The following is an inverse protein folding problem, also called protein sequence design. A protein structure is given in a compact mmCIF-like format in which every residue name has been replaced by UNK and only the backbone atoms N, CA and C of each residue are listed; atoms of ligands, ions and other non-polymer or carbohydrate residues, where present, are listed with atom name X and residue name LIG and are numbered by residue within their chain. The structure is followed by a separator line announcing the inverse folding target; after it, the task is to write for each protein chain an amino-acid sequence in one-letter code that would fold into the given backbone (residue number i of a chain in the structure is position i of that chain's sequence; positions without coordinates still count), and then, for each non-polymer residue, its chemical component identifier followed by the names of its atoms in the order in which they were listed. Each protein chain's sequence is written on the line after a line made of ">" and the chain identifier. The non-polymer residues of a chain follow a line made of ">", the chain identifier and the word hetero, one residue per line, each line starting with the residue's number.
data_IF_686003116473
#
_entry.id   IF_686003116473
#
_cell.length_a   1.000
_cell.length_b   1.000
_cell.length_c   1.000
_cell.angle_alpha   90.00
_cell.angle_beta   90.00
_cell.angle_gamma   90.00
#
_symmetry.space_group_name_H-M   'P 1'
#
loop_
_entity.id
_entity.type
_entity.pdbx_description
1 polymer ?
#
# COMPACT_ATOMS: atom_id res chain seq x y z
N UNK A 1 -11.51 3.00 -4.38
CA UNK A 1 -10.84 2.19 -4.07
C UNK A 1 -11.09 1.18 -2.56
N UNK A 2 -10.75 0.01 -2.87
CA UNK A 2 -10.43 -0.02 -1.63
C UNK A 2 -8.72 -0.62 -1.24
N UNK A 3 -8.72 -0.96 0.24
CA UNK A 3 -7.43 -1.49 0.56
C UNK A 3 -7.61 -2.01 1.95
N UNK A 4 -7.00 -3.30 1.80
CA UNK A 4 -6.61 -4.56 2.20
C UNK A 4 -6.92 -4.66 3.97
N UNK A 5 -7.54 -5.52 4.11
CA UNK A 5 -7.50 -6.11 5.46
C UNK A 5 -6.51 -6.47 6.43
N UNK A 6 -6.90 -5.59 7.92
CA UNK A 6 -5.79 -5.50 8.67
C UNK A 6 -6.51 -6.90 9.57
N UNK A 7 -5.42 -7.65 9.81
CA UNK A 7 -5.48 -9.10 10.78
C UNK A 7 -5.36 -8.00 12.09
N UNK A 8 -6.14 -8.23 13.44
CA UNK A 8 -6.01 -8.20 14.62
C UNK A 8 -4.56 -8.64 15.22
N UNK A 9 -3.67 -7.54 15.96
CA UNK A 9 -2.60 -8.02 16.70
C UNK A 9 -2.85 -9.42 18.00
N UNK A 10 -2.40 -9.52 18.61
CA UNK A 10 -2.80 -9.85 20.18
C UNK A 10 -2.89 -8.78 21.11
N UNK A 11 -2.26 -8.07 20.89
CA UNK A 11 -2.13 -6.45 21.57
C UNK A 11 -3.50 -6.27 21.31
N UNK A 12 -4.47 -5.73 19.83
CA UNK A 12 -5.47 -5.16 19.74
C UNK A 12 -5.59 -5.04 17.97
N UNK A 13 -6.07 -3.53 17.57
CA UNK A 13 -6.12 -3.27 16.38
C UNK A 13 -4.62 -2.97 15.77
N UNK A 14 -3.83 -3.54 14.47
CA UNK A 14 -2.78 -3.42 13.88
C UNK A 14 -3.00 -1.05 13.86
N UNK A 15 -1.65 -1.00 14.12
CA UNK A 15 -1.22 0.80 13.98
C UNK A 15 -2.11 1.27 13.21
N UNK A 16 -1.61 0.60 11.53
CA UNK A 16 -2.50 1.31 10.23
C UNK A 16 -3.75 1.34 10.22
N UNK A 17 -4.34 0.31 10.72
CA UNK A 17 -5.96 0.22 11.10
C UNK A 17 -6.56 1.41 12.26
N UNK A 18 -5.48 1.55 13.30
CA UNK A 18 -6.00 2.54 14.25
C UNK A 18 -5.99 4.04 13.95
N UNK A 19 -4.71 4.31 12.82
CA UNK A 19 -3.93 5.33 12.51
C UNK A 19 -5.06 6.07 10.91
N UNK A 20 -5.42 5.17 10.36
CA UNK A 20 -6.68 5.29 9.37
C UNK A 20 -8.19 5.70 10.02
N UNK A 21 -8.40 5.18 11.34
CA UNK A 21 -9.92 5.29 11.84
C UNK A 21 -9.19 6.28 12.86
N UNK A 22 -8.47 7.52 13.40
CA UNK A 22 -7.93 8.27 13.94
C UNK A 22 -8.01 9.40 12.82
N UNK A 23 -7.00 9.29 11.85
CA UNK A 23 -6.57 10.22 11.25
C UNK A 23 -7.74 10.33 9.44
N UNK A 24 -8.27 10.22 9.64
CA UNK A 24 -9.55 9.37 8.82
C UNK A 24 -8.46 9.59 7.04
N UNK A 25 -7.42 9.37 6.83
CA UNK A 25 -6.57 9.32 6.01
C UNK A 25 -5.55 8.27 5.86
N UNK A 26 -5.21 8.01 4.49
CA UNK A 26 -3.94 6.92 4.10
C UNK A 26 -3.73 7.11 3.04
N UNK A 27 -2.13 6.83 2.90
CA UNK A 27 -1.20 6.60 1.46
C UNK A 27 -1.16 5.35 1.17
N UNK A 28 -1.85 4.57 -0.06
CA UNK A 28 -1.29 3.58 -1.06
C UNK A 28 0.26 3.45 -1.77
N UNK A 29 1.23 3.07 -1.12
CA UNK A 29 2.35 2.98 -1.49
C UNK A 29 2.54 1.43 -2.80
N UNK A 30 2.88 1.53 -3.95
CA UNK A 30 2.73 0.42 -4.18
C UNK A 30 4.21 0.08 -4.17
N UNK A 31 4.19 -1.20 -4.03
CA UNK A 31 5.72 -1.81 -3.67
C UNK A 31 6.46 -2.48 -5.10
N UNK A 32 7.59 -2.10 -5.55
CA UNK A 32 8.48 -2.62 -6.39
C UNK A 32 9.69 -3.95 -6.29
N UNK A 33 10.21 -4.31 -7.10
CA UNK A 33 11.24 -5.24 -6.56
C UNK A 33 12.70 -4.56 -5.88
N UNK A 34 12.57 -3.15 -6.36
CA UNK A 34 13.87 -2.43 -5.57
C UNK A 34 13.12 -2.16 -3.89
N UNK A 35 11.99 -2.27 -3.60
CA UNK A 35 11.86 -1.90 -2.23
C UNK A 35 10.92 -3.23 -1.65
N UNK A 36 11.16 -4.33 -2.02
CA UNK A 36 10.90 -5.30 -2.01
C UNK A 36 11.27 -5.91 -0.17
N UNK A 37 12.47 -5.50 -0.01
CA UNK A 37 12.73 -6.27 1.26
C UNK A 37 12.57 -4.98 2.15
N UNK A 38 12.35 -3.96 2.14
CA UNK A 38 11.91 -2.78 2.91
C UNK A 38 10.56 -3.23 3.41
N UNK A 39 9.54 -3.55 2.51
CA UNK A 39 8.19 -3.76 2.25
C UNK A 39 8.50 -5.02 3.22
N UNK A 40 8.51 -6.36 3.13
CA UNK A 40 8.61 -7.17 3.78
C UNK A 40 8.94 -7.08 5.24
N UNK A 41 10.30 -6.01 5.67
CA UNK A 41 10.62 -5.34 7.19
C UNK A 41 9.58 -5.13 7.56
N UNK A 42 8.85 -3.80 6.87
CA UNK A 42 7.48 -3.36 7.11
C UNK A 42 6.31 -4.14 8.19
N UNK A 43 6.27 -5.34 7.70
CA UNK A 43 5.23 -6.01 8.05
C UNK A 43 5.86 -6.76 10.00
N UNK A 44 6.79 -6.64 10.34
CA UNK A 44 7.14 -6.97 11.67
C UNK A 44 5.89 -6.01 12.70
N UNK A 45 6.06 -6.53 14.04
CA UNK A 45 5.25 -6.50 15.27
C UNK A 45 6.28 -5.50 15.97
N UNK A 46 6.13 -4.38 15.15
CA UNK A 46 6.81 -2.79 15.86
C UNK A 46 6.29 -3.03 17.51
N UNK A 47 6.11 -1.69 18.02
CA UNK A 47 6.22 -1.27 19.46
C UNK A 47 5.35 0.23 18.45
N UNK A 48 3.91 0.47 19.44
CA UNK A 48 3.77 1.40 19.31
C UNK A 48 4.14 2.73 18.69
N UNK A 49 5.48 3.19 19.35
CA UNK A 49 6.12 3.73 19.41
C UNK A 49 7.60 3.83 18.66
N UNK A 50 7.67 3.32 17.64
CA UNK A 50 8.27 2.86 16.61
C UNK A 50 7.95 3.16 16.01
N UNK A 51 8.93 4.20 14.76
CA UNK A 51 8.27 4.89 13.36
C UNK A 51 8.86 3.07 12.90
N UNK A 52 8.22 2.77 11.66
CA UNK A 52 8.27 1.98 10.45
C UNK A 52 9.32 2.46 9.41
N UNK A 53 9.36 3.68 9.21
CA UNK A 53 10.16 4.24 8.32
C UNK A 53 11.61 4.05 8.58
N UNK A 54 11.67 4.45 10.14
CA UNK A 54 13.05 4.05 10.45
C UNK A 54 13.74 2.74 10.88
N UNK A 55 12.82 1.59 10.80
CA UNK A 55 13.58 0.14 10.78
C UNK A 55 13.54 -0.10 9.53
N UNK A 56 12.64 0.18 8.25
CA UNK A 56 12.82 -0.25 7.19
C UNK A 56 13.62 0.93 6.59
N UNK A 57 14.38 1.84 7.15
CA UNK A 57 15.18 2.55 6.44
C UNK A 57 14.67 3.07 4.80
N UNK A 58 13.35 2.84 4.73
CA UNK A 58 12.45 4.21 4.30
C UNK A 58 12.39 5.30 4.28
N UNK A 59 12.75 6.20 2.72
CA UNK A 59 12.33 7.63 2.71
C UNK A 59 10.84 8.35 2.99
N UNK A 60 10.37 9.39 4.07
CA UNK A 60 9.48 9.69 3.65
C UNK A 60 9.39 10.55 3.15
N UNK A 61 8.16 10.90 2.50
CA UNK A 61 8.02 12.38 1.22
C UNK A 61 6.49 12.62 2.31
N UNK A 62 6.65 13.95 2.06
CA UNK A 62 5.19 14.69 2.66
C UNK A 62 4.45 14.73 1.17
N UNK A 63 2.72 14.34 1.83
CA UNK A 63 1.80 14.22 0.91
C UNK A 63 1.37 15.97 0.75
N UNK A 64 0.47 15.73 -0.30
CA UNK A 64 -0.04 17.13 -0.71
C UNK A 64 -1.52 17.38 -0.48
N UNK A 65 -2.14 16.21 -0.30
CA UNK A 65 -3.32 16.61 0.23
C UNK A 65 -3.82 15.75 1.41
N UNK A 66 -3.05 14.98 1.79
CA UNK A 66 -3.33 14.20 3.18
C UNK A 66 -2.17 14.07 4.47
N UNK A 67 -2.15 13.87 5.12
CA UNK A 67 -0.77 14.52 6.45
C UNK A 67 -0.64 13.13 6.64
N UNK A 68 -0.82 11.86 6.20
CA UNK A 68 -0.19 10.53 6.21
C UNK A 68 0.93 10.92 5.17
N UNK A 69 2.34 10.16 5.58
CA UNK A 69 3.20 10.18 4.65
C UNK A 69 3.12 9.52 3.57
N UNK A 70 3.62 9.60 2.15
CA UNK A 70 4.05 8.26 1.29
C UNK A 70 5.45 8.32 1.41
N UNK A 71 5.68 7.22 0.96
CA UNK A 71 6.67 6.42 0.55
C UNK A 71 7.81 6.82 0.01
N UNK A 72 9.12 7.64 -0.46
CA UNK A 72 9.64 8.67 -1.31
C UNK A 72 10.04 7.56 -2.66
N UNK A 73 10.46 5.79 -1.94
CA UNK A 73 10.62 5.55 -3.39
C UNK A 73 9.73 4.27 -4.05
N UNK A 74 8.98 4.61 -3.26
CA UNK A 74 7.93 4.16 -4.24
C UNK A 74 7.48 5.02 -5.91
N UNK A 75 7.09 4.15 -6.46
CA UNK A 75 6.90 5.02 -8.17
C UNK A 75 5.68 5.45 -8.10
N UNK A 76 4.35 4.60 -7.32
CA UNK A 76 3.18 6.22 -7.44
C UNK A 76 2.40 5.49 -5.89
N UNK A 77 2.22 6.38 -5.36
CA UNK A 77 1.42 6.73 -4.10
C UNK A 77 -0.42 7.25 -4.33
N UNK A 78 -0.84 6.62 -3.46
CA UNK A 78 -2.53 7.20 -4.12
C UNK A 78 -2.75 7.72 -2.41
N UNK A 79 -3.29 9.09 -2.45
CA UNK A 79 -3.53 9.78 -1.45
C UNK A 79 -4.80 9.61 -1.18
N UNK A 80 -5.85 9.08 -0.26
CA UNK A 80 -6.67 8.63 0.25
C UNK A 80 -7.50 9.20 1.70
N UNK A 81 -8.67 9.83 1.36
CA UNK A 81 -9.50 9.86 2.76
C UNK A 81 -10.76 8.30 2.58
N UNK A 82 -10.61 7.99 4.41
CA UNK A 82 -11.59 7.34 4.21
C UNK A 82 -13.16 7.05 4.36
N UNK A 83 -13.70 6.23 3.21
CA UNK A 83 -14.85 6.39 3.24
C UNK A 83 -15.77 5.48 4.49
N UNK A 84 -15.38 4.03 4.36
CA UNK A 84 -15.88 3.13 5.18
C UNK A 84 -14.72 2.06 5.47
N UNK A 85 -15.54 1.16 6.76
CA UNK A 85 -14.82 0.35 7.25
C UNK A 85 -15.62 -0.97 7.39
N UNK A 86 -15.40 -1.86 7.11
CA UNK A 86 -16.53 -3.55 7.19
C UNK A 86 -15.70 -4.25 7.46
N UNK A 87 -16.22 -5.13 8.68
CA UNK A 87 -15.63 -6.19 9.45
C UNK A 87 -16.09 -7.30 9.10
N UNK A 88 -14.75 -8.30 8.46
CA UNK A 88 -15.30 -9.46 8.00
C UNK A 88 -15.70 -10.44 8.52
N UNK A 89 -16.64 -11.54 8.21
CA UNK A 89 -16.61 -12.59 9.50
C UNK A 89 -15.97 -13.70 9.15
N UNK A 90 -14.91 -14.24 9.85
CA UNK A 90 -14.02 -15.42 10.12
C UNK A 90 -14.55 -16.70 10.62
N UNK A 91 -14.27 -17.87 10.48
CA UNK A 91 -14.59 -18.61 10.87
C UNK A 91 -13.40 -18.87 11.95
N UNK A 92 -12.35 -18.09 11.89
CA UNK A 92 -11.41 -18.26 13.05
C UNK A 92 -11.68 -17.05 13.96
N UNK A 93 -10.80 -17.17 15.20
CA UNK A 93 -11.03 -16.12 16.01
C UNK A 93 -10.23 -14.44 15.46
N UNK A 94 -9.75 -14.61 14.43
CA UNK A 94 -9.11 -13.50 13.90
C UNK A 94 -9.86 -12.80 13.25
N UNK A 95 -10.55 -11.66 13.38
CA UNK A 95 -11.57 -11.03 12.49
C UNK A 95 -10.49 -9.70 11.34
N UNK A 96 -11.02 -9.41 10.31
CA UNK A 96 -10.03 -8.61 9.58
C UNK A 96 -10.73 -7.61 9.22
N UNK A 97 -10.16 -6.39 9.06
CA UNK A 97 -11.33 -5.20 8.51
C UNK A 97 -11.10 -4.85 7.30
N UNK A 98 -11.37 -4.81 6.36
CA UNK A 98 -11.81 -4.35 5.04
C UNK A 98 -11.71 -2.72 5.29
N UNK A 99 -11.04 -1.79 4.63
CA UNK A 99 -10.76 0.11 4.83
C UNK A 99 -11.24 0.17 3.49
N UNK A 100 -11.90 0.91 3.15
CA UNK A 100 -13.02 1.78 1.60
C UNK A 100 -12.01 2.98 1.62
N UNK A 101 -11.46 3.53 0.96
CA UNK A 101 -11.04 4.76 0.85
C UNK A 101 -11.37 5.31 -0.76
N UNK A 102 -11.68 6.79 -0.54
CA UNK A 102 -11.52 7.87 -1.54
C UNK A 102 -10.06 7.74 -2.52
N UNK A 103 -9.96 7.99 -3.46
CA UNK A 103 -8.56 8.32 -3.71
C UNK A 103 -9.12 9.62 -4.10
N UNK A 104 -8.19 10.61 -3.47
CA UNK A 104 -7.92 12.18 -3.97
C UNK A 104 -6.92 12.35 -4.51
N UNK A 105 -5.77 11.83 -4.33
CA UNK A 105 -4.85 12.16 -5.14
C UNK A 105 -4.02 10.97 -5.39
N UNK A 106 -3.30 11.05 -6.54
CA UNK A 106 -2.38 10.32 -7.48
C UNK A 106 -0.63 10.73 -7.54
N UNK A 107 0.32 10.11 -7.32
CA UNK A 107 1.21 10.81 -7.82
C UNK A 107 1.97 9.70 -8.58
N UNK A 108 2.43 10.26 -9.58
CA UNK A 108 3.51 8.94 -10.46
C UNK A 108 4.59 9.44 -10.54
N UNK A 109 5.91 8.64 -10.42
CA UNK A 109 7.33 9.01 -10.54
C UNK A 109 7.43 9.53 -11.94
N UNK A 110 7.74 10.43 -12.61
CA UNK A 110 7.71 11.08 -13.66
C UNK A 110 8.63 10.16 -15.10
N UNK A 111 10.06 9.60 -14.12
CA UNK A 111 10.98 8.84 -14.92
C UNK A 111 9.91 7.66 -15.55
N UNK A 112 8.51 7.03 -14.98
CA UNK A 112 7.69 6.17 -15.78
C UNK A 112 7.01 6.94 -16.03
N UNK A 113 6.87 8.17 -16.91
CA UNK A 113 6.04 8.06 -18.03
C UNK A 113 6.82 8.62 -18.92
N UNK A 114 6.10 7.90 -20.19
CA UNK A 114 6.88 8.04 -21.31
C UNK A 114 5.78 8.42 -22.31
N UNK A 115 6.18 9.36 -22.85
CA UNK A 115 4.77 9.88 -23.97
C UNK A 115 3.47 10.01 -23.41
N UNK A 116 3.20 10.53 -22.55
CA UNK A 116 2.08 11.33 -21.53
C UNK A 116 1.58 9.57 -20.94
N UNK A 117 2.51 8.53 -21.13
CA UNK A 117 1.55 7.22 -20.78
C UNK A 117 2.36 6.55 -19.59
N UNK A 118 1.93 5.95 -18.68
CA UNK A 118 2.64 5.04 -17.72
C UNK A 118 2.85 4.09 -18.17
N UNK A 119 3.94 4.03 -18.09
CA UNK A 119 5.56 2.30 -18.34
C UNK A 119 5.15 1.51 -16.96
N UNK A 120 4.10 0.96 -17.16
CA UNK A 120 3.51 0.24 -15.74
C UNK A 120 5.11 -0.82 -15.54
N UNK A 121 5.25 -1.84 -16.75
CA UNK A 121 6.20 -2.55 -16.58
C UNK A 121 7.72 -2.15 -16.28
N UNK A 122 7.92 -1.20 -16.73
CA UNK A 122 8.93 -0.50 -16.35
C UNK A 122 8.88 -0.27 -14.23
N UNK A 123 7.80 -0.14 -13.73
CA UNK A 123 7.89 0.08 -12.38
C UNK A 123 8.45 -1.44 -11.81
N UNK A 124 8.07 -2.63 -12.30
CA UNK A 124 8.42 -3.81 -11.85
C UNK A 124 8.11 -4.52 -10.60
N UNK A 125 6.76 -4.18 -10.30
CA UNK A 125 5.68 -4.43 -9.32
C UNK A 125 5.43 -5.51 -8.33
N UNK A 126 5.85 -5.36 -7.26
CA UNK A 126 5.39 -6.84 -6.66
C UNK A 126 4.09 -7.22 -6.23
N UNK A 127 3.74 -8.13 -6.98
CA UNK A 127 2.78 -8.89 -6.48
C UNK A 127 2.75 -10.46 -5.43
N UNK A 128 1.53 -10.66 -5.03
CA UNK A 128 1.92 -11.84 -4.31
C UNK A 128 0.89 -12.69 -4.75
N UNK A 129 1.92 -13.88 -4.54
CA UNK A 129 1.42 -15.46 -5.40
C UNK A 129 0.63 -16.36 -4.28
N UNK A 130 0.69 -15.91 -3.02
CA UNK A 130 0.56 -17.14 -2.02
C UNK A 130 1.55 -17.83 -1.17
N UNK A 131 1.57 -18.30 0.11
CA UNK A 131 2.09 -18.47 1.12
C UNK A 131 3.18 -17.64 1.08
N UNK A 132 4.51 -17.51 1.23
CA UNK A 132 5.73 -16.63 0.82
C UNK A 132 6.30 -16.21 -0.25
N UNK A 133 5.30 -16.63 -1.05
CA UNK A 133 6.08 -16.43 -2.78
C UNK A 133 5.64 -14.93 -3.06
N UNK A 134 6.24 -14.55 -4.48
CA UNK A 134 6.02 -13.57 -5.02
C UNK A 134 6.68 -13.31 -6.50
N UNK A 135 6.18 -12.48 -7.07
CA UNK A 135 6.55 -12.27 -8.98
C UNK A 135 6.98 -10.91 -8.88
N UNK A 136 7.26 -10.43 -9.99
CA UNK A 136 7.22 -8.89 -10.29
C UNK A 136 7.01 -8.77 -11.35
N UNK A 137 6.07 -7.59 -12.14
CA UNK A 137 5.69 -7.48 -13.38
C UNK A 137 6.78 -6.79 -14.21
N UNK A 138 6.93 -7.19 -15.49
CA UNK A 138 8.14 -6.96 -15.92
C UNK A 138 7.84 -7.18 -17.39
N UNK A 139 6.83 -7.54 -17.88
CA UNK A 139 6.00 -7.43 -18.88
C UNK A 139 4.90 -7.05 -19.11
N UNK A 140 4.26 -6.57 -20.41
CA UNK A 140 2.80 -6.62 -20.85
C UNK A 140 2.57 -6.90 -22.58
N UNK A 141 1.15 -7.04 -22.31
CA UNK A 141 0.51 -7.72 -24.19
C UNK A 141 -0.63 -6.30 -24.44
N UNK A 142 -0.87 -6.25 -25.17
CA UNK A 142 -2.22 -5.90 -25.94
C UNK A 142 -3.10 -6.98 -26.35
N UNK A 143 -4.69 -6.81 -25.23
CA UNK A 143 -5.56 -7.39 -26.11
C UNK A 143 -6.60 -6.40 -26.56
N UNK A 144 -6.81 -6.43 -27.93
CA UNK A 144 -8.37 -5.90 -28.35
C UNK A 144 -9.24 -6.76 -27.66
N UNK A 145 -10.17 -5.36 -27.28
CA UNK A 145 -11.52 -5.78 -26.95
C UNK A 145 -12.55 -6.29 -28.14
N UNK A 146 -13.31 -7.26 -27.75
CA UNK A 146 -14.13 -8.25 -28.51
C UNK A 146 -15.16 -7.37 -28.88
N UNK A 147 -15.17 -7.25 -30.36
CA UNK A 147 -16.55 -5.99 -30.73
C UNK A 147 -17.25 -6.94 -30.27
#
# INVERSE_FOLDING_TARGET
>A
MFVAASSVKPSGKKDTLANILETKEFVVNFSTINTRKSMNLSSINANKDEDEFTITKLKKRKSRLVKAPSVADSPVNLECKLLKTIKLKSNTRRFSTMVMGEVIGIYIKDSFIEKGRVNSAAMRYVARMGYAEYTTVSSKFKMKNPN
#
